data_IF_912573886088
#
_entry.id   IF_912573886088
#
_cell.length_a   1.000
_cell.length_b   1.000
_cell.length_c   1.000
_cell.angle_alpha   90.00
_cell.angle_beta   90.00
_cell.angle_gamma   90.00
#
_symmetry.space_group_name_H-M   'P 1'
#
loop_
_entity.id
_entity.type
_entity.pdbx_description
1 polymer ?
#
# COMPACT_ATOMS: atom_id res chain seq x y z
N UNK A 1 20.98 -2.41 -25.07
CA UNK A 1 21.51 -0.57 -24.76
C UNK A 1 20.00 -0.65 -24.27
N UNK A 2 20.82 -0.20 -23.08
CA UNK A 2 19.17 -0.23 -21.34
C UNK A 2 18.86 1.51 -21.77
N UNK A 3 17.36 1.61 -22.20
CA UNK A 3 16.55 2.80 -22.59
C UNK A 3 16.51 3.51 -21.12
N UNK A 4 17.52 4.37 -20.79
CA UNK A 4 17.29 4.84 -19.85
C UNK A 4 16.48 6.36 -19.48
N UNK A 5 16.42 6.72 -21.06
CA UNK A 5 15.96 7.97 -21.13
C UNK A 5 14.25 7.66 -21.70
N UNK A 6 14.05 6.36 -22.01
CA UNK A 6 12.55 6.00 -22.11
C UNK A 6 11.44 6.55 -21.19
N UNK A 7 11.90 6.77 -19.67
CA UNK A 7 11.08 6.91 -18.83
C UNK A 7 10.71 8.31 -18.76
N UNK A 8 11.71 9.08 -19.20
CA UNK A 8 11.72 10.52 -19.34
C UNK A 8 10.97 11.03 -20.44
N UNK A 9 10.63 10.56 -21.31
CA UNK A 9 10.40 10.45 -22.84
C UNK A 9 8.70 10.32 -22.05
N UNK A 10 8.57 9.18 -21.93
CA UNK A 10 7.39 8.90 -21.11
C UNK A 10 6.47 9.76 -20.50
N UNK A 11 7.49 10.44 -19.52
CA UNK A 11 6.80 11.69 -18.19
C UNK A 11 6.26 12.70 -19.61
N UNK A 12 7.78 12.97 -19.90
CA UNK A 12 7.20 14.19 -20.70
C UNK A 12 6.17 14.08 -21.87
N UNK A 13 5.75 12.97 -22.34
CA UNK A 13 4.59 12.75 -23.54
C UNK A 13 2.99 12.69 -22.28
N UNK A 14 2.89 12.44 -21.08
CA UNK A 14 1.81 12.04 -20.34
C UNK A 14 1.78 13.27 -19.95
N UNK A 15 2.55 13.95 -19.13
CA UNK A 15 2.13 15.32 -18.35
C UNK A 15 1.02 15.30 -17.53
N UNK A 16 0.50 14.24 -16.83
CA UNK A 16 -0.60 13.60 -16.25
C UNK A 16 -0.56 13.33 -14.81
N UNK A 17 -0.44 14.24 -14.09
CA UNK A 17 -0.68 13.45 -12.16
C UNK A 17 -1.71 12.62 -12.23
N UNK A 18 -2.04 11.44 -12.33
CA UNK A 18 -2.65 10.48 -11.70
C UNK A 18 -3.27 10.38 -10.46
N UNK A 19 -4.40 10.57 -9.97
CA UNK A 19 -4.47 10.60 -8.47
C UNK A 19 -4.16 9.00 -7.91
N UNK A 20 -3.43 8.72 -6.60
CA UNK A 20 -2.80 7.45 -6.58
C UNK A 20 -4.48 6.80 -5.61
N UNK A 21 -4.45 5.39 -6.35
CA UNK A 21 -5.76 4.86 -5.57
C UNK A 21 -5.60 4.55 -4.40
N UNK A 22 -7.01 4.99 -3.88
CA UNK A 22 -6.95 4.85 -2.43
C UNK A 22 -8.15 3.44 -2.01
N UNK A 23 -7.19 3.12 -1.23
CA UNK A 23 -7.19 1.40 -0.26
C UNK A 23 -9.01 1.97 0.26
N UNK A 24 -9.94 0.73 0.21
CA UNK A 24 -10.79 0.73 1.20
C UNK A 24 -11.29 -0.81 1.62
N UNK A 25 -11.77 -0.70 2.22
CA UNK A 25 -11.69 -1.82 3.51
C UNK A 25 -11.27 -2.12 4.59
N UNK A 26 -9.75 -1.73 4.65
CA UNK A 26 -8.54 -1.39 6.00
C UNK A 26 -9.37 -1.16 7.23
N UNK A 27 -8.83 -2.40 7.70
CA UNK A 27 -9.69 -1.73 9.44
C UNK A 27 -9.07 -0.41 9.90
N UNK A 28 -9.30 0.19 10.60
CA UNK A 28 -8.34 1.34 10.96
C UNK A 28 -6.97 1.26 11.41
N UNK A 29 -5.78 1.83 11.15
CA UNK A 29 -4.54 1.66 11.34
C UNK A 29 -4.09 2.69 12.60
N UNK A 30 -4.38 2.84 13.66
CA UNK A 30 -3.86 3.44 14.89
C UNK A 30 -2.40 3.57 15.49
N UNK A 31 -1.84 4.49 15.47
CA UNK A 31 0.07 4.42 15.84
C UNK A 31 -0.41 3.67 17.56
N UNK A 32 0.67 2.71 17.38
CA UNK A 32 1.07 2.11 18.94
C UNK A 32 2.54 1.47 18.87
N UNK A 33 2.86 1.31 20.09
CA UNK A 33 4.08 1.26 20.52
C UNK A 33 4.24 -0.45 20.61
N UNK A 34 5.44 -1.18 20.80
CA UNK A 34 5.48 -2.82 20.88
C UNK A 34 7.20 -2.50 21.44
N UNK A 35 6.77 -3.17 22.66
CA UNK A 35 7.88 -3.55 23.98
C UNK A 35 8.89 -4.51 23.10
N UNK A 36 8.46 -5.49 22.10
CA UNK A 36 9.49 -6.36 21.37
C UNK A 36 8.72 -6.27 20.21
N UNK A 37 9.94 -6.89 19.41
CA UNK A 37 9.90 -7.39 17.50
C UNK A 37 8.30 -8.26 17.98
N UNK A 38 8.83 -9.57 18.44
CA UNK A 38 7.54 -10.67 18.25
C UNK A 38 6.03 -10.16 18.70
N UNK A 39 6.03 -8.87 19.95
CA UNK A 39 4.77 -7.95 19.88
C UNK A 39 4.25 -7.85 18.69
N UNK A 40 5.24 -6.72 17.74
CA UNK A 40 4.83 -6.42 16.87
C UNK A 40 4.27 -7.24 16.05
N UNK A 41 5.03 -8.62 15.49
CA UNK A 41 4.62 -9.21 14.52
C UNK A 41 2.95 -10.21 15.29
N UNK A 42 3.07 -10.42 16.01
CA UNK A 42 1.98 -10.81 16.21
C UNK A 42 0.82 -9.87 16.22
N UNK A 43 0.94 -9.27 16.12
CA UNK A 43 -0.22 -7.60 16.06
C UNK A 43 -0.01 -7.74 14.66
N UNK A 44 0.54 -7.58 13.82
CA UNK A 44 0.96 -7.76 12.29
C UNK A 44 0.05 -8.60 11.60
N UNK A 45 0.25 -10.05 12.30
CA UNK A 45 -0.15 -11.20 11.74
C UNK A 45 -2.10 -10.86 12.13
N UNK A 46 -2.53 -10.59 13.38
CA UNK A 46 -3.38 -10.44 13.47
C UNK A 46 -4.71 -9.69 12.72
N UNK A 47 -3.63 -8.33 12.04
CA UNK A 47 -3.97 -7.02 11.37
C UNK A 47 -4.26 -7.53 9.88
N UNK A 48 -3.44 -8.54 9.67
CA UNK A 48 -4.04 -9.14 8.21
C UNK A 48 -4.60 -9.84 8.10
N UNK A 49 -4.88 -11.09 9.33
CA UNK A 49 -6.22 -11.72 9.31
C UNK A 49 -7.54 -11.07 9.54
N UNK A 50 -7.38 -9.89 9.59
CA UNK A 50 -8.53 -9.30 9.72
C UNK A 50 -8.98 -8.17 8.33
N UNK A 51 -7.91 -7.87 7.78
CA UNK A 51 -7.83 -7.26 6.83
C UNK A 51 -8.57 -8.69 5.73
N UNK A 52 -8.41 -10.12 5.80
CA UNK A 52 -8.30 -11.07 5.28
C UNK A 52 -10.08 -11.60 5.06
N UNK A 53 -10.62 -11.83 6.47
CA UNK A 53 -11.51 -11.27 7.07
C UNK A 53 -12.81 -10.77 6.32
N UNK A 54 -12.57 -9.36 6.13
CA UNK A 54 -12.79 -8.20 5.43
C UNK A 54 -12.87 -8.35 3.90
N UNK A 55 -12.92 -9.57 3.23
CA UNK A 55 -12.53 -9.57 1.70
C UNK A 55 -11.65 -9.14 1.24
N UNK A 56 -10.47 -8.76 1.81
CA UNK A 56 -9.23 -8.46 1.04
C UNK A 56 -9.19 -6.66 0.91
N UNK A 57 -7.90 -6.32 0.18
CA UNK A 57 -7.87 -4.56 0.14
C UNK A 57 -8.45 -4.58 -1.09
N UNK A 58 -9.52 -3.86 -1.40
CA UNK A 58 -10.20 -3.30 -2.40
C UNK A 58 -9.25 -1.81 -2.77
N UNK A 59 -9.57 -1.40 -3.66
CA UNK A 59 -8.74 -0.43 -4.41
C UNK A 59 -10.13 0.84 -5.18
N UNK A 60 -9.88 2.01 -4.81
CA UNK A 60 -11.05 2.68 -5.44
C UNK A 60 -10.00 2.57 -7.43
N UNK A 61 -11.29 2.77 -8.26
CA UNK A 61 -10.57 2.45 -9.96
C UNK A 61 -10.51 4.33 -10.03
#
# INVERSE_FOLDING_TARGET
>A
MDQYEAKYELWAREQKVYALPKAHGLPPFKPQKFDSYEAFNRWKRAYLDEIASRGGVTWTR
#
